data_IF_748567571369
#
_entry.id   IF_748567571369
#
_cell.length_a   1.000
_cell.length_b   1.000
_cell.length_c   1.000
_cell.angle_alpha   90.00
_cell.angle_beta   90.00
_cell.angle_gamma   90.00
#
_symmetry.space_group_name_H-M   'P 1'
#
loop_
_entity.id
_entity.type
_entity.pdbx_description
1 polymer ?
#
# COMPACT_ATOMS: atom_id res chain seq x y z
N UNK A 1 0.53 -17.22 10.97
CA UNK A 1 1.12 -17.06 9.57
C UNK A 1 2.50 -17.28 9.21
N UNK A 2 2.58 -17.72 7.61
CA UNK A 2 4.08 -18.46 7.68
C UNK A 2 5.14 -17.35 7.33
N UNK A 3 6.00 -17.33 8.14
CA UNK A 3 7.54 -16.65 7.83
C UNK A 3 7.18 -15.31 6.93
N UNK A 4 7.70 -16.82 5.93
CA UNK A 4 7.70 -15.84 4.39
C UNK A 4 6.55 -14.46 4.05
N UNK A 5 5.39 -15.53 4.54
CA UNK A 5 4.54 -14.22 3.98
C UNK A 5 4.30 -13.58 4.75
N UNK A 6 4.50 -13.31 6.11
CA UNK A 6 4.96 -12.16 6.44
C UNK A 6 6.19 -11.52 6.48
N UNK A 7 7.57 -11.68 6.11
CA UNK A 7 8.34 -11.42 5.42
C UNK A 7 7.84 -10.48 4.08
N UNK A 8 6.88 -11.43 3.11
CA UNK A 8 6.50 -10.85 1.80
C UNK A 8 5.50 -9.69 2.12
N UNK A 9 4.67 -9.37 3.48
CA UNK A 9 3.66 -8.75 3.89
C UNK A 9 4.86 -7.21 4.15
N UNK A 10 5.87 -7.49 4.68
CA UNK A 10 6.95 -6.26 5.04
C UNK A 10 7.10 -5.36 3.70
N UNK A 11 7.37 -6.62 2.60
CA UNK A 11 8.28 -6.31 1.59
C UNK A 11 7.04 -5.28 0.73
N UNK A 12 6.06 -5.49 1.01
CA UNK A 12 4.41 -5.06 0.06
C UNK A 12 4.56 -3.53 0.83
N UNK A 13 4.53 -3.73 1.87
CA UNK A 13 4.59 -2.29 2.53
C UNK A 13 5.43 -1.78 2.36
N UNK A 14 7.00 -1.76 2.18
CA UNK A 14 7.96 -1.14 1.97
C UNK A 14 7.91 -0.72 0.33
N UNK A 15 7.39 -1.68 -0.58
CA UNK A 15 6.89 -0.97 -1.60
C UNK A 15 5.97 -0.36 -2.29
N UNK A 16 5.14 -0.60 -1.31
CA UNK A 16 3.87 0.93 -1.35
C UNK A 16 4.69 2.02 -1.10
N UNK A 17 4.84 2.49 0.13
CA UNK A 17 5.36 3.44 0.78
C UNK A 17 6.99 3.85 0.05
N UNK A 18 7.96 3.18 -1.24
CA UNK A 18 8.63 3.59 -1.72
C UNK A 18 7.79 4.30 -3.16
N UNK A 19 6.17 3.61 -3.50
CA UNK A 19 5.64 3.69 -4.68
C UNK A 19 5.22 5.23 -3.99
N UNK A 20 4.69 5.66 -3.40
CA UNK A 20 4.05 6.63 -2.73
C UNK A 20 4.79 7.67 -2.77
N UNK A 21 5.88 8.05 -1.78
CA UNK A 21 6.99 8.77 -2.42
C UNK A 21 7.35 9.44 -3.57
N UNK A 22 7.55 8.24 -4.53
CA UNK A 22 7.97 8.55 -5.97
C UNK A 22 6.45 8.82 -6.64
N UNK A 23 6.06 8.67 -6.51
CA UNK A 23 4.36 9.52 -6.47
C UNK A 23 3.91 10.80 -6.47
N UNK A 24 4.44 11.15 -5.16
CA UNK A 24 4.50 12.48 -4.49
C UNK A 24 5.13 13.29 -5.38
N UNK A 25 7.13 13.04 -5.37
CA UNK A 25 8.06 13.60 -6.01
C UNK A 25 7.73 13.84 -7.56
N UNK A 26 6.69 13.34 -8.54
CA UNK A 26 6.22 13.36 -9.76
C UNK A 26 5.19 14.24 -9.22
N UNK A 27 3.96 14.40 -8.47
CA UNK A 27 2.92 15.52 -8.91
C UNK A 27 3.77 16.55 -8.21
N UNK A 28 4.49 17.33 -7.09
CA UNK A 28 5.14 18.02 -6.81
C UNK A 28 6.12 18.85 -8.03
N UNK A 29 6.89 17.88 -8.51
CA UNK A 29 7.61 18.19 -9.91
C UNK A 29 6.83 19.14 -10.98
N UNK A 30 5.76 18.59 -11.36
CA UNK A 30 4.46 18.33 -11.69
C UNK A 30 3.79 19.89 -11.88
N UNK A 31 3.64 20.19 -10.11
CA UNK A 31 2.97 21.40 -9.63
C UNK A 31 3.98 22.53 -9.54
N UNK A 32 5.30 22.39 -10.13
CA UNK A 32 6.19 23.31 -9.82
C UNK A 32 6.43 23.75 -8.26
N UNK A 33 5.92 23.04 -7.37
CA UNK A 33 6.27 23.03 -5.99
C UNK A 33 7.30 22.28 -5.90
N UNK A 34 8.65 22.72 -5.49
CA UNK A 34 9.89 22.15 -4.98
C UNK A 34 9.40 22.41 -3.65
N UNK A 35 8.71 20.73 -2.79
CA UNK A 35 8.96 20.39 -1.80
C UNK A 35 10.07 19.30 -2.07
N UNK A 36 11.65 19.57 -1.40
CA UNK A 36 12.19 19.20 -1.16
C UNK A 36 12.24 18.67 0.72
N UNK A 37 11.75 17.82 0.63
CA UNK A 37 10.65 16.88 2.02
C UNK A 37 11.66 16.11 2.34
N UNK A 38 12.63 15.90 2.95
CA UNK A 38 13.86 15.01 4.13
C UNK A 38 13.22 13.53 4.05
N UNK A 39 11.42 13.89 4.86
CA UNK A 39 10.61 12.55 4.50
C UNK A 39 10.74 11.43 3.65
N UNK A 40 10.61 12.55 2.46
CA UNK A 40 10.70 11.30 1.12
C UNK A 40 12.19 11.10 0.66
N UNK A 41 13.60 11.68 1.15
CA UNK A 41 14.68 11.04 0.80
C UNK A 41 14.71 10.27 2.22
N UNK A 42 14.98 9.94 3.31
CA UNK A 42 15.26 9.09 4.36
C UNK A 42 14.58 7.74 4.00
N UNK A 43 13.64 7.57 3.30
CA UNK A 43 13.19 6.14 3.14
C UNK A 43 13.23 5.20 1.33
N UNK A 44 14.73 5.89 0.78
CA UNK A 44 14.74 5.76 -0.03
C UNK A 44 15.57 3.89 -0.36
N UNK A 45 14.67 2.91 -0.47
CA UNK A 45 15.12 2.43 -1.33
C UNK A 45 14.43 1.86 -2.42
N UNK A 46 14.85 2.12 -3.64
CA UNK A 46 14.45 2.23 -4.87
C UNK A 46 12.87 1.06 -4.70
N UNK A 47 12.26 1.46 -5.55
CA UNK A 47 11.07 0.69 -6.12
C UNK A 47 11.41 -0.65 -6.62
N UNK A 48 12.42 -0.69 -7.94
CA UNK A 48 12.97 -1.96 -8.04
C UNK A 48 13.62 -2.63 -7.36
N UNK A 49 14.19 -1.97 -6.50
CA UNK A 49 14.79 -2.94 -5.22
C UNK A 49 13.90 -3.76 -4.71
N UNK A 50 12.78 -3.06 -4.43
CA UNK A 50 11.48 -3.74 -3.39
C UNK A 50 10.98 -4.88 -4.31
N UNK A 51 10.95 -4.18 -5.58
CA UNK A 51 10.27 -5.36 -6.64
C UNK A 51 10.97 -7.01 -6.67
N UNK A 52 12.23 -6.63 -6.46
CA UNK A 52 13.50 -7.39 -6.86
C UNK A 52 12.89 -8.42 -5.70
N UNK A 53 12.86 -7.81 -4.44
CA UNK A 53 12.85 -8.41 -3.42
C UNK A 53 11.62 -9.60 -3.16
N UNK A 54 10.40 -8.92 -3.76
CA UNK A 54 9.25 -9.44 -4.12
C UNK A 54 9.42 -10.53 -4.90
N UNK A 55 9.81 -10.68 -5.98
CA UNK A 55 10.03 -11.39 -6.80
C UNK A 55 10.75 -12.69 -6.40
N UNK A 56 11.98 -12.82 -5.32
CA UNK A 56 12.28 -13.24 -5.33
C UNK A 56 11.67 -14.61 -4.14
N UNK A 57 11.05 -13.31 -3.11
CA UNK A 57 10.22 -14.18 -2.16
C UNK A 57 9.09 -15.04 -3.08
N UNK A 58 8.42 -14.64 -3.56
CA UNK A 58 7.69 -15.20 -4.60
C UNK A 58 7.88 -16.19 -5.20
N UNK A 59 8.86 -16.42 -5.23
CA UNK A 59 9.79 -17.68 -6.10
C UNK A 59 10.07 -18.91 -5.24
N UNK A 60 10.31 -18.11 -4.22
CA UNK A 60 10.44 -19.08 -2.67
C UNK A 60 8.80 -19.89 -2.09
N UNK A 61 8.00 -19.09 -2.33
CA UNK A 61 6.42 -19.61 -1.76
C UNK A 61 5.98 -20.43 -2.67
N UNK A 62 5.10 -21.39 -1.55
CA UNK A 62 4.23 -21.97 -2.60
C UNK A 62 3.03 -21.38 -3.28
N UNK A 63 1.91 -22.25 -4.01
CA UNK A 63 1.19 -21.79 -4.42
C UNK A 63 0.35 -21.17 -2.64
N UNK A 64 0.50 -22.02 -1.95
CA UNK A 64 -0.77 -21.89 -0.64
C UNK A 64 -0.19 -20.52 -0.16
N UNK A 65 0.86 -20.46 0.03
CA UNK A 65 1.27 -18.97 0.72
C UNK A 65 1.15 -18.11 -0.11
N UNK A 66 1.57 -17.86 -1.41
CA UNK A 66 0.67 -17.02 -2.65
C UNK A 66 -0.33 -16.40 -2.50
N UNK A 67 -1.64 -17.47 -1.88
CA UNK A 67 -2.86 -17.42 -1.79
C UNK A 67 -3.26 -16.58 -0.65
N UNK A 68 -2.34 -17.15 0.66
CA UNK A 68 -2.53 -16.47 1.96
C UNK A 68 -1.74 -14.93 1.80
N UNK A 69 -0.87 -14.62 0.83
CA UNK A 69 -0.51 -13.38 1.32
C UNK A 69 -1.32 -12.35 0.28
N UNK A 70 -1.69 -13.06 -0.78
CA UNK A 70 -2.92 -12.57 -1.60
C UNK A 70 -4.28 -11.99 -0.49
N UNK A 71 -4.49 -12.76 -0.01
CA UNK A 71 -5.59 -12.70 1.20
C UNK A 71 -5.30 -11.21 2.72
N UNK A 72 -3.93 -11.59 3.03
CA UNK A 72 -3.31 -11.07 3.94
C UNK A 72 -3.50 -9.63 3.45
N UNK A 73 -2.83 -9.80 2.62
CA UNK A 73 -2.93 -8.10 2.01
C UNK A 73 -3.82 -7.31 1.80
N UNK A 74 -4.87 -8.25 1.30
CA UNK A 74 -6.21 -7.19 0.90
C UNK A 74 -7.08 -7.04 2.38
N UNK A 75 -7.32 -7.99 2.87
CA UNK A 75 -7.43 -7.43 4.29
C UNK A 75 -6.40 -6.19 5.19
N UNK A 76 -5.28 -6.07 5.06
CA UNK A 76 -4.50 -5.10 5.28
C UNK A 76 -5.38 -3.78 5.03
N UNK A 77 -5.07 -3.98 3.48
CA UNK A 77 -5.86 -2.32 2.62
C UNK A 77 -6.87 -2.14 2.93
N UNK A 78 -7.87 -3.16 3.09
CA UNK A 78 -9.21 -2.80 3.36
C UNK A 78 -9.08 -2.13 4.50
N UNK A 79 -8.43 -2.85 5.95
CA UNK A 79 -8.25 -1.66 6.98
C UNK A 79 -7.82 -0.79 6.95
N UNK A 80 -6.61 -0.19 6.21
CA UNK A 80 -6.05 1.11 5.54
C UNK A 80 -7.49 2.20 4.80
N UNK A 81 -8.22 1.20 4.35
CA UNK A 81 -9.44 2.28 3.56
C UNK A 81 -10.64 2.18 4.64
N UNK A 82 -10.52 1.58 5.55
CA UNK A 82 -11.52 2.00 7.10
C UNK A 82 -10.91 3.55 7.57
N UNK A 83 -9.95 3.32 8.00
CA UNK A 83 -9.22 4.43 8.62
C UNK A 83 -8.71 5.51 7.76
N UNK A 84 -9.22 5.37 6.26
CA UNK A 84 -9.21 6.93 5.44
C UNK A 84 -9.48 7.91 5.80
N UNK A 85 -10.94 7.93 5.96
CA UNK A 85 -12.27 9.61 6.08
C UNK A 85 -11.30 9.80 7.64
N UNK A 86 -10.82 9.47 8.38
CA UNK A 86 -10.08 10.13 9.53
C UNK A 86 -8.95 10.84 9.43
N UNK A 87 -7.89 9.72 8.35
CA UNK A 87 -6.44 10.11 8.10
C UNK A 87 -6.66 11.80 6.80
N UNK A 88 -7.65 11.26 6.15
CA UNK A 88 -8.15 12.41 5.25
C UNK A 88 -8.91 13.74 5.59
N UNK A 89 -9.21 13.58 6.89
CA UNK A 89 -10.14 14.77 6.95
C UNK A 89 -10.33 16.40 7.26
N UNK A 90 -9.04 16.60 6.99
CA UNK A 90 -8.58 17.72 7.58
C UNK A 90 -8.73 18.78 6.30
N UNK A 91 -8.62 18.11 4.93
CA UNK A 91 -8.58 19.15 3.45
C UNK A 91 -9.48 18.49 2.68
N UNK A 92 -9.72 19.18 1.81
CA UNK A 92 -11.25 19.44 0.51
C UNK A 92 -10.68 19.01 -1.02
N UNK A 93 -10.53 18.97 -1.43
CA UNK A 93 -10.70 18.17 -2.75
C UNK A 93 -10.58 19.55 -3.62
N UNK A 94 -10.82 20.84 -3.35
CA UNK A 94 -10.72 22.40 -3.59
C UNK A 94 -9.50 23.10 -2.99
N UNK A 95 -8.58 21.93 -2.30
CA UNK A 95 -7.62 22.93 -1.52
C UNK A 95 -6.21 22.64 -2.41
N UNK A 96 -5.76 23.92 -3.05
CA UNK A 96 -4.43 24.61 -3.60
C UNK A 96 -3.22 23.13 -3.04
N UNK A 97 -2.66 22.55 -4.25
CA UNK A 97 -1.58 21.62 -4.32
C UNK A 97 -0.13 21.93 -3.53
N UNK A 98 -0.43 23.50 -4.24
CA UNK A 98 0.87 23.86 -3.49
C UNK A 98 0.82 24.99 -2.22
N UNK A 99 -0.08 24.56 -1.59
CA UNK A 99 -0.34 24.91 -0.13
C UNK A 99 -0.52 23.34 0.77
N UNK A 100 -0.66 22.75 0.05
CA UNK A 100 -1.21 21.29 0.97
C UNK A 100 0.16 20.83 1.38
N UNK A 101 0.08 20.26 3.00
CA UNK A 101 1.12 19.62 3.45
C UNK A 101 1.80 18.37 3.18
N UNK A 102 3.05 18.29 3.29
CA UNK A 102 3.93 16.85 2.53
C UNK A 102 3.08 15.79 2.83
N UNK A 103 3.07 15.96 4.29
CA UNK A 103 2.32 14.73 5.12
C UNK A 103 0.96 14.82 4.58
N UNK A 104 -0.41 15.60 3.91
CA UNK A 104 -1.35 15.17 3.65
C UNK A 104 -0.92 14.48 2.08
N UNK A 105 -0.10 15.37 1.29
CA UNK A 105 -0.45 14.85 -0.39
C UNK A 105 0.90 13.61 0.12
N UNK A 106 1.25 12.86 0.70
CA UNK A 106 1.55 11.59 1.05
C UNK A 106 0.22 10.32 1.37
N UNK A 107 -0.82 10.99 2.08
CA UNK A 107 -1.78 10.53 2.97
C UNK A 107 -2.73 10.11 1.71
N UNK A 108 -2.99 11.10 0.85
CA UNK A 108 -3.87 11.42 -0.91
C UNK A 108 -3.05 10.58 -1.69
N UNK A 109 -2.12 10.29 -1.61
CA UNK A 109 -1.13 9.45 -3.11
C UNK A 109 -1.42 8.11 -2.20
N UNK A 110 -1.19 8.00 -1.18
CA UNK A 110 -1.05 6.63 -0.42
C UNK A 110 -2.18 5.94 -0.60
N UNK A 111 -3.74 6.80 -0.22
CA UNK A 111 -4.83 5.94 -0.37
C UNK A 111 -4.99 5.63 -1.61
N UNK A 112 -4.94 6.27 -2.69
CA UNK A 112 -4.98 6.21 -3.90
C UNK A 112 -4.18 4.85 -4.58
N UNK A 113 -3.22 4.88 -4.28
CA UNK A 113 -2.47 3.72 -4.45
C UNK A 113 -2.97 2.31 -4.04
N UNK A 114 -3.32 2.93 -2.10
CA UNK A 114 -3.96 1.34 -1.70
C UNK A 114 -5.34 0.83 -2.06
N UNK A 115 -6.09 1.84 -2.96
CA UNK A 115 -7.42 1.29 -2.98
C UNK A 115 -7.31 0.91 -4.53
N UNK A 116 -6.58 1.30 -5.24
CA UNK A 116 -5.94 0.98 -6.46
C UNK A 116 -5.18 -0.72 -6.33
N UNK A 117 -4.65 -0.65 -5.65
CA UNK A 117 -4.27 -2.10 -4.97
C UNK A 117 -5.18 -3.19 -4.56
N UNK A 118 -5.84 -2.75 -3.84
CA UNK A 118 -6.91 -3.70 -3.20
C UNK A 118 -8.00 -3.68 -4.34
N UNK A 119 -8.65 -3.65 -5.21
CA UNK A 119 -9.23 -3.56 -6.65
C UNK A 119 -8.77 -4.54 -7.43
N UNK A 120 -7.14 -4.55 -7.76
CA UNK A 120 -6.64 -5.09 -8.69
C UNK A 120 -6.60 -6.63 -7.70
N UNK A 121 -6.40 -6.25 -6.53
CA UNK A 121 -6.48 -8.09 -5.90
C UNK A 121 -7.65 -9.10 -6.01
N UNK A 122 -8.88 -7.80 -5.45
CA UNK A 122 -9.58 -8.43 -5.57
C UNK A 122 -10.77 -8.87 -6.58
N UNK A 123 -9.89 -8.41 -7.84
CA UNK A 123 -10.19 -8.42 -9.36
C UNK A 123 -10.21 -10.05 -9.49
N UNK A 124 -8.68 -10.95 -8.67
CA UNK A 124 -7.91 -11.81 -8.97
C UNK A 124 -7.77 -13.21 -8.15
N UNK A 125 -9.49 -12.48 -7.15
CA UNK A 125 -10.03 -13.72 -6.31
C UNK A 125 -10.81 -14.54 -7.07
N UNK A 126 -10.40 -15.43 -6.81
CA UNK A 126 -11.43 -16.87 -7.46
C UNK A 126 -12.29 -17.25 -6.28
N UNK A 127 -13.79 -18.10 -6.54
CA UNK A 127 -14.83 -17.90 -5.59
C UNK A 127 -14.64 -18.86 -4.15
N UNK A 128 -13.49 -19.72 -3.93
CA UNK A 128 -12.89 -20.17 -2.98
C UNK A 128 -12.13 -19.17 -2.51
N UNK A 129 -10.98 -18.57 -2.61
CA UNK A 129 -10.53 -17.56 -2.46
C UNK A 129 -11.40 -16.47 -1.53
N UNK A 130 -12.69 -16.09 -2.20
CA UNK A 130 -13.46 -14.88 -2.12
C UNK A 130 -13.85 -15.43 -0.53
N UNK A 131 -14.30 -16.76 -0.63
CA UNK A 131 -14.58 -17.33 0.59
C UNK A 131 -14.29 -17.04 1.86
N UNK A 132 -12.54 -17.54 1.38
CA UNK A 132 -11.60 -17.23 2.35
C UNK A 132 -11.77 -16.04 2.67
N UNK A 133 -11.46 -14.89 2.25
CA UNK A 133 -11.14 -13.60 2.25
C UNK A 133 -12.10 -12.85 2.90
N UNK A 134 -13.77 -13.15 2.52
CA UNK A 134 -14.60 -12.67 3.52
C UNK A 134 -14.37 -13.42 5.40
N UNK A 135 -14.50 -14.65 5.15
CA UNK A 135 -14.30 -14.92 6.33
C UNK A 135 -13.53 -14.55 7.34
N UNK A 136 -11.80 -14.54 6.97
CA UNK A 136 -11.06 -13.98 7.84
C UNK A 136 -10.99 -12.49 7.98
N UNK A 137 -11.70 -11.34 6.93
CA UNK A 137 -11.60 -10.36 7.42
C UNK A 137 -12.31 -10.15 8.51
N UNK A 138 -13.65 -10.81 8.90
CA UNK A 138 -14.40 -10.90 9.17
C UNK A 138 -13.73 -11.13 11.20
N UNK A 139 -12.86 -11.45 10.85
CA UNK A 139 -12.09 -12.10 12.76
C UNK A 139 -10.80 -11.35 12.24
N UNK A 140 -10.18 -10.44 11.92
CA UNK A 140 -9.17 -9.95 11.35
C UNK A 140 -9.17 -9.02 12.53
N UNK A 141 -8.41 -9.09 13.22
CA UNK A 141 -7.86 -7.92 14.79
C UNK A 141 -6.32 -7.43 14.83
N UNK A 142 -6.03 -7.18 13.77
CA UNK A 142 -4.53 -6.85 13.53
C UNK A 142 -3.49 -8.16 12.98
N UNK A 143 -2.15 -7.55 12.77
CA UNK A 143 -1.23 -8.73 12.23
C UNK A 143 -0.28 -8.07 13.77
N UNK A 144 0.06 -9.31 14.00
CA UNK A 144 0.98 -9.66 15.06
C UNK A 144 2.44 -9.76 14.09
#
# INVERSE_FOLDING_TARGET
>A
MHPIVQTALRSLQGLACARVAEQCRRVAWLSRVHIASPLLEERARSVVAWENQLAMLRLAMTPEERVELKIKRAIYLRMLMESAPARLQPWVDEDDLADMPASHLFEWVAYDLERLELDEIEATLTPREEERYAREAGEFKGFE
#
